data_IF_767980688289
#
_entry.id   IF_767980688289
#
_cell.length_a   1.000
_cell.length_b   1.000
_cell.length_c   1.000
_cell.angle_alpha   90.00
_cell.angle_beta   90.00
_cell.angle_gamma   90.00
#
_symmetry.space_group_name_H-M   'P 1'
#
loop_
_entity.id
_entity.type
_entity.pdbx_description
1 polymer ?
#
# COMPACT_ATOMS: atom_id res chain seq x y z
N UNK A 1 -20.60 -8.43 3.21
CA UNK A 1 -19.41 -8.42 2.77
C UNK A 1 -18.68 -7.28 1.47
N UNK A 2 -17.97 -6.60 1.26
CA UNK A 2 -17.84 -5.84 0.40
C UNK A 2 -16.08 -6.31 -0.36
N UNK A 3 -16.08 -6.21 -1.88
CA UNK A 3 -14.87 -5.69 -2.16
C UNK A 3 -14.34 -4.97 -2.63
N UNK A 4 -13.43 -4.59 -2.85
CA UNK A 4 -12.58 -3.52 -3.44
C UNK A 4 -11.36 -3.77 -4.34
N UNK A 5 -11.60 -3.71 -5.47
CA UNK A 5 -9.97 -4.23 -6.61
C UNK A 5 -9.61 -2.81 -6.77
N UNK A 6 -8.15 -3.09 -6.45
CA UNK A 6 -7.03 -1.83 -6.78
C UNK A 6 -6.51 -1.78 -8.08
N UNK A 7 -5.97 -0.96 -8.44
CA UNK A 7 -6.17 0.53 -8.03
C UNK A 7 -7.92 1.25 -7.96
N UNK A 8 -8.21 1.70 -6.82
CA UNK A 8 -9.02 2.15 -6.70
C UNK A 8 -9.53 3.58 -6.91
N UNK A 9 -9.79 4.48 -7.25
CA UNK A 9 -10.12 6.30 -7.42
C UNK A 9 -10.93 6.50 -5.85
N UNK A 10 -11.04 8.02 -5.82
CA UNK A 10 -12.00 8.15 -4.96
C UNK A 10 -13.52 7.91 -5.77
N UNK A 11 -14.13 8.15 -6.84
CA UNK A 11 -15.13 7.37 -6.68
C UNK A 11 -15.20 6.08 -6.88
N UNK A 12 -14.58 5.34 -7.01
CA UNK A 12 -14.44 3.66 -6.39
C UNK A 12 -14.73 3.27 -5.00
N UNK A 13 -14.41 4.47 -3.87
CA UNK A 13 -14.08 4.36 -2.55
C UNK A 13 -15.33 5.20 -2.09
N UNK A 14 -15.88 5.64 -2.91
CA UNK A 14 -16.92 6.77 -2.31
C UNK A 14 -18.40 6.34 -1.40
N UNK A 15 -18.21 4.75 -2.05
CA UNK A 15 -19.12 4.11 -0.92
C UNK A 15 -18.84 2.97 0.04
N UNK A 16 -17.54 3.49 0.87
CA UNK A 16 -16.99 2.97 2.01
C UNK A 16 -17.80 4.00 2.88
N UNK A 17 -18.09 2.79 3.96
CA UNK A 17 -18.44 3.44 5.40
C UNK A 17 -17.74 2.90 7.05
N UNK A 18 -18.04 3.55 7.40
CA UNK A 18 -17.13 2.99 8.75
C UNK A 18 -17.93 1.82 9.50
N UNK A 19 -17.03 1.24 9.69
CA UNK A 19 -17.92 -0.24 10.48
C UNK A 19 -18.28 -1.22 9.13
N UNK A 20 -17.33 -0.65 7.60
CA UNK A 20 -17.98 -2.09 6.65
C UNK A 20 -16.88 -2.82 6.75
N UNK A 21 -17.15 -4.46 6.67
CA UNK A 21 -15.65 -5.04 6.53
C UNK A 21 -15.21 -5.35 4.48
N UNK A 22 -14.39 -4.90 4.47
CA UNK A 22 -14.09 -4.84 2.51
C UNK A 22 -12.81 -5.76 2.33
N UNK A 23 -12.55 -6.90 1.76
CA UNK A 23 -11.90 -7.60 0.87
C UNK A 23 -10.74 -6.25 -0.08
N UNK A 24 -9.42 -6.18 0.11
CA UNK A 24 -8.82 -5.88 -1.06
C UNK A 24 -8.53 -6.93 -2.13
N UNK A 25 -8.33 -6.49 -3.13
CA UNK A 25 -7.78 -7.51 -4.50
C UNK A 25 -7.10 -6.71 -5.28
N UNK A 26 -5.62 -7.07 -5.40
CA UNK A 26 -4.72 -6.44 -6.43
C UNK A 26 -3.82 -5.90 -5.89
N UNK A 27 -2.78 -4.80 -6.06
CA UNK A 27 -1.61 -4.37 -5.60
C UNK A 27 -1.51 -3.51 -4.38
N UNK A 28 -0.47 -4.14 -3.64
CA UNK A 28 -0.39 -3.17 -2.32
C UNK A 28 0.68 -2.83 -2.13
N UNK A 29 1.25 -1.54 -1.60
CA UNK A 29 2.98 -1.21 -1.32
C UNK A 29 2.56 -1.07 0.37
N UNK A 30 3.89 -1.55 0.71
CA UNK A 30 4.03 -1.65 2.25
C UNK A 30 5.01 -0.06 2.11
N UNK A 31 4.35 0.86 3.29
CA UNK A 31 4.95 2.13 3.61
C UNK A 31 4.86 2.66 5.02
N UNK A 32 5.79 2.38 6.15
CA UNK A 32 5.80 2.49 7.56
C UNK A 32 7.06 3.93 7.57
N UNK A 33 6.87 4.39 8.53
CA UNK A 33 8.02 5.76 8.98
C UNK A 33 8.95 6.05 8.30
N UNK A 34 9.98 5.49 7.67
CA UNK A 34 11.24 6.16 6.80
C UNK A 34 10.64 6.16 5.62
N UNK A 35 10.07 5.15 5.01
CA UNK A 35 9.09 5.00 3.46
C UNK A 35 8.68 6.54 3.47
N UNK A 36 7.32 6.62 4.53
CA UNK A 36 7.15 8.23 4.27
C UNK A 36 8.01 9.49 4.41
N UNK A 37 9.04 9.41 5.58
CA UNK A 37 9.82 10.40 5.38
C UNK A 37 10.87 10.60 3.87
N UNK A 38 11.01 9.71 3.66
CA UNK A 38 11.91 9.23 2.37
C UNK A 38 10.53 9.91 0.83
N UNK A 39 9.68 9.50 0.62
CA UNK A 39 8.49 9.80 0.05
C UNK A 39 8.35 11.42 0.18
N UNK A 40 8.45 12.22 1.06
CA UNK A 40 7.86 13.75 1.56
C UNK A 40 9.30 14.42 0.75
N UNK A 41 11.00 14.07 1.22
CA UNK A 41 11.81 14.53 0.60
C UNK A 41 12.09 14.72 -0.72
N UNK A 42 11.79 13.41 -1.29
CA UNK A 42 11.37 13.36 -2.70
C UNK A 42 10.78 14.32 -3.26
N UNK A 43 9.52 14.92 -3.21
CA UNK A 43 8.25 15.73 -3.24
C UNK A 43 8.37 16.61 -2.78
N UNK A 44 9.85 17.26 -1.42
CA UNK A 44 9.94 18.74 -1.12
C UNK A 44 11.38 19.19 -2.16
N UNK A 45 11.98 18.13 -3.16
CA UNK A 45 12.68 18.52 -3.68
C UNK A 45 12.60 18.58 -5.22
N UNK A 46 10.98 18.42 -5.70
CA UNK A 46 10.17 18.45 -7.03
C UNK A 46 11.04 16.90 -7.75
N UNK A 47 11.05 16.22 -6.97
CA UNK A 47 11.63 14.88 -7.65
C UNK A 47 10.12 13.82 -7.15
N UNK A 48 9.77 13.04 -8.32
CA UNK A 48 8.86 12.18 -7.96
C UNK A 48 9.76 10.92 -7.57
N UNK A 49 8.18 10.25 -6.33
CA UNK A 49 8.22 8.57 -6.22
C UNK A 49 9.14 7.80 -6.84
N UNK A 50 9.57 6.74 -6.56
CA UNK A 50 10.18 5.84 -7.11
C UNK A 50 9.15 4.73 -7.75
N UNK A 51 7.86 4.88 -7.29
CA UNK A 51 6.49 4.43 -7.98
C UNK A 51 5.53 5.07 -7.80
N UNK A 52 4.53 4.80 -9.04
CA UNK A 52 3.38 5.61 -8.87
C UNK A 52 2.38 4.88 -8.07
N UNK A 53 2.16 5.62 -6.99
CA UNK A 53 1.22 5.70 -5.86
C UNK A 53 -0.03 6.28 -5.93
N UNK A 54 -0.88 6.89 -7.10
CA UNK A 54 -2.23 7.62 -7.71
C UNK A 54 -2.78 6.14 -7.78
N UNK A 55 -3.91 6.52 -6.77
CA UNK A 55 -5.05 5.40 -6.32
C UNK A 55 -4.89 4.35 -5.79
N UNK A 56 -3.04 3.96 -5.78
CA UNK A 56 -3.25 2.76 -5.28
C UNK A 56 -3.41 2.38 -3.46
N UNK A 57 -3.01 1.67 -3.05
CA UNK A 57 -2.88 1.27 -1.31
C UNK A 57 -1.82 1.22 -0.82
N UNK A 58 -1.65 2.11 0.31
CA UNK A 58 0.08 1.87 1.38
C UNK A 58 -1.28 1.14 2.13
N UNK A 59 0.19 0.20 2.74
CA UNK A 59 -0.19 -1.08 3.58
C UNK A 59 0.77 -0.88 4.72
N UNK A 60 0.69 -0.24 5.96
CA UNK A 60 1.56 -0.08 7.45
C UNK A 60 1.40 -1.15 7.57
N UNK A 61 2.86 -1.81 7.12
CA UNK A 61 3.16 -3.38 7.54
C UNK A 61 4.64 -3.38 7.02
N UNK A 62 5.36 -3.99 7.65
CA UNK A 62 6.61 -4.26 8.11
C UNK A 62 6.97 -6.06 7.68
N UNK A 63 6.66 -5.87 6.46
CA UNK A 63 7.06 -7.61 6.35
C UNK A 63 8.16 -8.55 6.62
N UNK A 64 7.98 -9.40 6.86
CA UNK A 64 9.12 -10.66 6.66
C UNK A 64 9.23 -10.84 5.50
N UNK A 65 9.62 -11.28 4.52
CA UNK A 65 9.99 -11.32 2.98
C UNK A 65 11.49 -12.33 3.03
N UNK A 66 10.99 -13.77 2.43
CA UNK A 66 12.45 -14.77 2.35
C UNK A 66 12.58 -14.51 0.43
N UNK A 67 13.78 -14.34 0.12
CA UNK A 67 14.41 -14.57 -1.16
C UNK A 67 14.14 -16.15 -1.72
N UNK A 68 13.63 -16.41 -3.06
CA UNK A 68 13.70 -17.77 -2.93
C UNK A 68 13.51 -17.61 -4.67
N UNK A 69 15.10 -17.80 -5.27
CA UNK A 69 15.53 -17.84 -6.41
C UNK A 69 16.04 -16.21 -6.80
N UNK A 70 15.44 -16.52 -7.60
CA UNK A 70 15.31 -15.00 -8.34
C UNK A 70 14.06 -13.88 -7.49
N UNK A 71 12.85 -14.74 -7.07
CA UNK A 71 11.71 -13.62 -6.38
C UNK A 71 12.13 -13.75 -4.88
N UNK A 72 10.99 -13.13 -4.88
CA UNK A 72 10.82 -12.62 -3.33
C UNK A 72 9.39 -12.83 -2.55
N UNK A 73 9.13 -13.65 -1.76
CA UNK A 73 7.89 -14.17 -0.92
C UNK A 73 7.93 -13.68 -0.29
N UNK A 74 6.62 -13.47 0.48
CA UNK A 74 6.11 -12.66 1.81
C UNK A 74 5.59 -13.55 2.53
N UNK A 75 6.49 -14.02 3.86
CA UNK A 75 6.08 -14.64 4.90
C UNK A 75 5.00 -14.65 5.61
N UNK A 76 5.10 -13.38 6.59
CA UNK A 76 4.10 -12.61 7.39
C UNK A 76 3.68 -10.79 6.65
N UNK A 77 2.43 -10.30 6.85
CA UNK A 77 2.27 -8.63 6.80
C UNK A 77 1.38 -8.88 7.72
N UNK A 78 1.58 -8.58 8.66
CA UNK A 78 0.61 -8.24 9.58
C UNK A 78 0.76 -6.31 10.24
N UNK A 79 -0.24 -5.93 10.27
CA UNK A 79 -0.75 -4.69 10.45
C UNK A 79 0.40 -4.11 11.23
N UNK A 80 0.55 -2.58 11.26
CA UNK A 80 1.39 -1.77 12.58
C UNK A 80 0.44 -0.28 12.61
N UNK A 81 1.00 0.05 14.22
CA UNK A 81 0.52 1.28 13.93
C UNK A 81 1.07 2.39 13.47
#
# INVERSE_FOLDING_TARGET
>A
MKELSLPASRKDTGWLRAGDLVFLTGEVVTARDQAHLRLAELLRKGKDPPLNLKDGALYHCGPLAKREGREWRILSAGPTT
#
